data_IF_222541508005
#
_entry.id   IF_222541508005
#
_cell.length_a   1.000
_cell.length_b   1.000
_cell.length_c   1.000
_cell.angle_alpha   90.00
_cell.angle_beta   90.00
_cell.angle_gamma   90.00
#
_symmetry.space_group_name_H-M   'P 1'
#
loop_
_entity.id
_entity.type
_entity.pdbx_description
1 polymer ?
#
# COMPACT_ATOMS: atom_id res chain seq x y z
N UNK A 1 -6.33 21.72 -20.08
CA UNK A 1 -7.02 20.72 -18.73
C UNK A 1 -5.55 20.85 -17.19
N UNK A 2 -5.70 21.17 -16.25
CA UNK A 2 -5.22 21.41 -15.18
C UNK A 2 -3.94 20.14 -15.27
N UNK A 3 -2.44 20.49 -14.62
CA UNK A 3 -1.66 19.38 -14.94
C UNK A 3 -2.58 18.38 -13.61
N UNK A 4 -2.77 18.87 -12.65
CA UNK A 4 -3.52 17.99 -11.57
C UNK A 4 -4.38 16.80 -12.23
N UNK A 5 -6.04 17.18 -13.06
CA UNK A 5 -6.48 16.61 -13.30
C UNK A 5 -6.37 15.25 -14.10
N UNK A 6 -5.24 16.03 -15.29
CA UNK A 6 -4.62 14.71 -15.97
C UNK A 6 -3.34 14.07 -15.15
N UNK A 7 -3.13 14.25 -14.02
CA UNK A 7 -2.07 13.58 -13.59
C UNK A 7 -3.10 12.15 -12.91
N UNK A 8 -4.11 12.77 -12.26
CA UNK A 8 -5.23 11.52 -11.29
C UNK A 8 -6.00 10.44 -12.33
N UNK A 9 -6.06 11.00 -13.74
CA UNK A 9 -6.63 10.11 -14.83
C UNK A 9 -5.03 9.39 -15.34
N UNK A 10 -4.13 9.85 -15.63
CA UNK A 10 -3.26 8.58 -16.06
C UNK A 10 -2.81 7.44 -14.52
N UNK A 11 -3.10 8.23 -13.24
CA UNK A 11 -2.83 6.98 -12.11
C UNK A 11 -3.96 6.00 -12.29
N UNK A 12 -5.34 6.19 -12.43
CA UNK A 12 -6.18 5.59 -12.71
C UNK A 12 -6.34 4.33 -14.05
N UNK A 13 -6.09 5.07 -14.99
CA UNK A 13 -5.72 3.93 -15.92
C UNK A 13 -4.79 3.14 -15.66
N UNK A 14 -3.72 3.95 -15.05
CA UNK A 14 -1.86 2.72 -14.92
C UNK A 14 -3.18 1.47 -14.09
N UNK A 15 -3.26 1.94 -12.80
CA UNK A 15 -4.22 1.46 -12.03
C UNK A 15 -5.01 -0.27 -12.60
N UNK A 16 -6.17 0.72 -13.23
CA UNK A 16 -7.07 -0.43 -13.56
C UNK A 16 -6.90 -0.96 -15.19
N UNK A 17 -5.59 -1.12 -15.76
CA UNK A 17 -5.21 -1.81 -16.49
C UNK A 17 -4.16 -3.09 -16.38
N UNK A 18 -4.31 -2.79 -14.99
CA UNK A 18 -3.03 -4.06 -14.14
C UNK A 18 -3.88 -4.49 -13.00
N UNK A 19 -4.59 -3.99 -12.23
CA UNK A 19 -5.57 -4.54 -11.04
C UNK A 19 -6.97 -4.86 -11.13
N UNK A 20 -7.47 -6.21 -10.81
CA UNK A 20 -8.94 -6.73 -10.83
C UNK A 20 -9.75 -5.82 -10.81
N UNK A 21 -9.09 -4.93 -9.31
CA UNK A 21 -10.29 -3.69 -8.99
C UNK A 21 -9.46 -2.10 -8.36
N UNK A 22 -10.41 -1.83 -8.80
CA UNK A 22 -9.70 -0.17 -8.57
C UNK A 22 -10.94 0.79 -8.16
N UNK A 23 -10.48 1.40 -6.43
CA UNK A 23 -11.81 2.28 -5.46
C UNK A 23 -11.15 3.21 -5.72
N UNK A 24 -11.94 4.41 -6.26
CA UNK A 24 -11.22 5.61 -6.43
C UNK A 24 -12.64 6.40 -5.32
N UNK A 25 -11.72 7.28 -4.46
CA UNK A 25 -12.33 7.92 -3.14
C UNK A 25 -12.24 9.23 -3.15
N UNK A 26 -13.62 9.88 -3.00
CA UNK A 26 -13.79 11.16 -3.36
C UNK A 26 -14.12 12.07 -2.04
N UNK A 27 -13.53 11.63 -0.74
CA UNK A 27 -13.81 11.99 0.53
C UNK A 27 -12.73 11.99 0.94
N UNK A 28 -12.63 12.86 2.37
CA UNK A 28 -13.47 14.44 2.27
C UNK A 28 -13.84 15.12 1.05
N UNK A 29 -14.92 15.58 0.98
CA UNK A 29 -15.42 16.38 0.11
C UNK A 29 -14.61 17.65 0.55
N UNK A 30 -14.59 18.47 1.52
CA UNK A 30 -14.32 19.79 1.89
C UNK A 30 -12.60 19.93 1.32
N UNK A 31 -12.47 21.10 1.19
CA UNK A 31 -10.68 21.18 0.70
C UNK A 31 -10.06 20.91 2.50
N UNK A 32 -10.10 19.96 2.77
CA UNK A 32 -9.36 18.91 3.66
C UNK A 32 -8.30 18.27 3.15
N UNK A 33 -7.09 17.85 3.21
CA UNK A 33 -6.57 17.23 2.47
C UNK A 33 -7.02 15.79 2.27
N UNK A 34 -7.52 14.78 1.74
CA UNK A 34 -7.49 13.68 1.28
C UNK A 34 -6.21 12.96 1.64
N UNK A 35 -6.78 11.65 2.14
CA UNK A 35 -5.35 10.49 2.41
C UNK A 35 -5.02 9.68 1.69
N UNK A 36 -6.21 9.20 1.04
CA UNK A 36 -6.55 8.28 -0.17
C UNK A 36 -7.01 9.21 -1.41
N UNK A 37 -6.88 8.92 -2.68
CA UNK A 37 -7.35 8.72 -3.94
C UNK A 37 -7.77 7.31 -4.62
N UNK A 38 -6.88 6.86 -4.15
CA UNK A 38 -6.90 5.22 -4.91
C UNK A 38 -6.72 3.99 -4.02
N UNK A 39 -7.50 3.49 -4.06
CA UNK A 39 -7.18 1.86 -3.70
C UNK A 39 -7.39 0.57 -4.76
N UNK A 40 -6.52 -0.06 -5.13
CA UNK A 40 -6.29 -0.96 -6.16
C UNK A 40 -6.21 -2.20 -5.22
N UNK A 41 -6.76 -3.87 -5.77
CA UNK A 41 -6.90 -4.70 -5.00
C UNK A 41 -6.51 -6.00 -6.09
N UNK A 42 -6.23 -6.79 -6.14
CA UNK A 42 -5.72 -7.80 -7.35
C UNK A 42 -4.63 -7.14 -8.22
N UNK A 43 -3.96 -6.57 -7.99
CA UNK A 43 -2.85 -5.70 -8.51
C UNK A 43 -1.84 -6.83 -9.22
N UNK A 44 -1.93 -7.50 -10.48
CA UNK A 44 -0.95 -8.49 -10.88
C UNK A 44 0.72 -7.90 -11.30
N UNK A 45 1.19 -8.49 -10.21
CA UNK A 45 2.79 -8.01 -10.31
C UNK A 45 3.47 -9.13 -10.75
N UNK A 46 3.62 -8.78 -12.31
CA UNK A 46 4.54 -9.66 -13.02
C UNK A 46 6.18 -9.45 -12.85
N UNK A 47 5.92 -10.74 -11.80
CA UNK A 47 7.14 -11.40 -10.89
C UNK A 47 8.32 -12.47 -12.21
N UNK A 48 9.30 -12.24 -12.05
CA UNK A 48 10.51 -12.94 -12.84
C UNK A 48 10.58 -13.82 -10.90
N UNK A 49 10.67 -15.42 -11.92
CA UNK A 49 10.37 -16.81 -10.85
C UNK A 49 12.05 -17.05 -10.60
N UNK A 50 12.58 -16.83 -9.48
CA UNK A 50 13.59 -17.83 -9.14
C UNK A 50 14.35 -19.05 -9.99
N UNK A 51 13.17 -20.17 -10.44
CA UNK A 51 13.71 -20.92 -11.32
C UNK A 51 12.53 -21.38 -12.23
N UNK A 52 12.43 -21.45 -13.07
CA UNK A 52 11.66 -21.74 -14.47
C UNK A 52 10.37 -20.51 -14.95
N UNK A 53 10.50 -20.53 -16.11
CA UNK A 53 9.87 -19.24 -16.89
C UNK A 53 8.08 -19.57 -17.14
N UNK A 54 7.61 -19.16 -15.89
CA UNK A 54 6.01 -19.31 -15.55
C UNK A 54 6.34 -18.08 -14.50
N UNK A 55 5.80 -16.98 -15.37
CA UNK A 55 4.98 -15.68 -14.27
C UNK A 55 4.42 -16.09 -13.36
N UNK A 56 5.09 -15.75 -12.20
CA UNK A 56 4.27 -15.73 -10.61
C UNK A 56 2.74 -14.44 -10.86
N UNK A 57 1.58 -14.55 -11.45
CA UNK A 57 0.82 -13.60 -10.79
C UNK A 57 1.04 -14.01 -9.01
N UNK A 58 1.66 -12.23 -8.43
CA UNK A 58 1.25 -12.08 -7.18
C UNK A 58 0.33 -11.19 -7.30
N UNK A 59 -0.86 -11.39 -6.18
CA UNK A 59 -2.04 -10.26 -6.14
C UNK A 59 -0.95 -9.42 -5.42
N UNK A 60 -1.21 -7.94 -5.85
CA UNK A 60 -0.28 -7.20 -4.65
C UNK A 60 -2.19 -6.06 -4.19
N UNK A 61 -1.63 -5.34 -2.78
CA UNK A 61 -2.81 -4.13 -2.59
C UNK A 61 -1.79 -3.25 -2.55
N UNK A 62 -2.33 -1.72 -3.77
CA UNK A 62 -1.69 -0.93 -3.38
C UNK A 62 -2.38 0.93 -3.45
N UNK A 63 -2.24 1.37 -2.57
CA UNK A 63 -2.55 2.54 -1.64
C UNK A 63 -2.78 3.81 -2.07
N UNK A 64 -2.87 4.32 -3.24
CA UNK A 64 -2.42 5.56 -3.67
C UNK A 64 -3.05 7.00 -3.17
N UNK A 65 -1.80 7.85 -2.88
CA UNK A 65 -2.49 9.03 -3.01
C UNK A 65 -1.55 10.39 -3.83
N UNK A 66 -2.84 10.91 -5.01
CA UNK A 66 -1.75 11.65 -5.95
C UNK A 66 -1.54 12.92 -5.33
N UNK A 67 -0.48 13.80 -4.95
CA UNK A 67 -0.11 14.81 -4.77
C UNK A 67 0.43 15.80 -5.69
N UNK A 68 -0.63 16.81 -5.84
CA UNK A 68 -0.47 17.98 -6.99
C UNK A 68 0.07 19.20 -6.27
N UNK A 69 0.91 18.94 -4.76
CA UNK A 69 1.09 20.19 -4.56
C UNK A 69 2.70 20.08 -4.92
N UNK A 70 3.67 21.48 -5.09
CA UNK A 70 4.68 21.32 -5.02
C UNK A 70 6.02 20.68 -3.95
N UNK A 71 6.90 20.41 -4.39
CA UNK A 71 7.51 19.54 -3.60
C UNK A 71 6.96 17.98 -3.01
N UNK A 72 6.09 17.34 -4.15
CA UNK A 72 5.24 15.78 -3.26
C UNK A 72 5.01 16.47 -2.26
N UNK A 73 4.74 17.38 -1.22
CA UNK A 73 4.31 17.46 0.00
C UNK A 73 3.24 16.64 0.56
N UNK A 74 3.46 15.77 1.37
CA UNK A 74 2.15 15.34 2.00
C UNK A 74 2.11 15.45 3.74
N UNK A 75 0.58 15.96 4.21
CA UNK A 75 1.19 16.02 5.33
C UNK A 75 1.66 14.82 6.63
N UNK A 76 1.92 14.73 7.37
CA UNK A 76 2.57 13.73 8.35
C UNK A 76 0.99 12.85 8.61
N UNK A 77 -0.17 13.45 9.29
CA UNK A 77 -1.35 12.87 8.95
C UNK A 77 -1.98 11.92 8.43
N UNK A 78 -1.51 12.15 6.58
CA UNK A 78 -2.00 11.65 5.46
C UNK A 78 -0.76 10.65 4.90
N UNK A 79 0.07 10.79 5.34
CA UNK A 79 1.00 9.69 5.31
C UNK A 79 1.06 8.75 6.78
N UNK A 80 0.50 8.95 7.69
CA UNK A 80 0.00 8.36 8.48
C UNK A 80 -1.43 7.24 8.07
N UNK A 81 -2.55 7.81 7.63
CA UNK A 81 -3.46 7.25 7.40
C UNK A 81 -3.20 6.61 6.33
N UNK A 82 -2.64 6.63 5.22
CA UNK A 82 -2.25 6.17 4.12
C UNK A 82 -1.17 4.91 4.65
N UNK A 83 -0.22 4.97 5.19
CA UNK A 83 0.43 3.90 6.26
C UNK A 83 -0.44 2.60 6.48
N UNK A 84 -1.20 3.45 7.60
CA UNK A 84 -2.27 2.42 8.72
C UNK A 84 -3.57 1.94 7.30
N UNK A 85 -3.63 2.24 6.21
CA UNK A 85 -4.22 1.77 5.78
C UNK A 85 -3.89 0.56 4.79
N UNK A 86 -2.82 0.79 4.65
CA UNK A 86 -2.03 0.01 3.71
C UNK A 86 -1.81 -1.27 4.65
N UNK A 87 -1.07 -1.08 5.72
CA UNK A 87 -0.87 -2.27 6.89
C UNK A 87 -2.25 -2.78 6.55
N UNK A 88 -3.32 -2.13 7.42
CA UNK A 88 -4.63 -3.21 7.17
C UNK A 88 -4.89 -4.07 6.01
N UNK A 89 -4.62 -3.51 4.99
CA UNK A 89 -4.51 -4.60 3.76
C UNK A 89 -3.84 -4.89 3.14
N UNK A 90 -2.67 -5.77 4.09
CA UNK A 90 -1.58 -6.05 3.54
C UNK A 90 -1.15 -5.20 2.03
N UNK A 91 -1.03 -4.32 1.71
CA UNK A 91 -0.65 -3.44 0.37
C UNK A 91 0.40 -2.65 1.14
N UNK A 92 0.59 -1.88 -0.07
CA UNK A 92 1.85 -0.75 -0.08
C UNK A 92 1.47 0.58 -0.23
N UNK A 93 1.84 1.60 0.24
CA UNK A 93 1.54 3.09 0.42
C UNK A 93 2.47 3.59 -0.53
N UNK A 94 1.77 4.12 -1.47
CA UNK A 94 2.77 5.33 -2.66
C UNK A 94 2.03 6.26 -2.71
N UNK A 95 2.79 7.66 -2.76
CA UNK A 95 2.48 8.80 -3.32
C UNK A 95 2.87 8.84 -4.91
N UNK A 96 2.17 9.60 -5.49
CA UNK A 96 2.56 9.99 -7.03
C UNK A 96 2.31 11.38 -7.21
N UNK A 97 3.62 11.66 -7.83
CA UNK A 97 3.54 13.42 -8.14
C UNK A 97 4.59 12.91 -9.78
N UNK A 98 4.09 14.14 -9.76
CA UNK A 98 4.73 14.79 -11.50
C UNK A 98 6.53 15.09 -10.65
N UNK A 99 6.87 15.47 -10.01
CA UNK A 99 7.86 16.43 -9.87
C UNK A 99 9.30 15.13 -9.17
N UNK A 100 9.15 14.15 -9.86
CA UNK A 100 9.75 12.95 -9.00
C UNK A 100 10.42 12.44 -10.76
N UNK A 101 11.31 12.20 -10.42
CA UNK A 101 11.92 11.68 -11.39
C UNK A 101 11.88 9.97 -11.78
N UNK A 102 11.82 9.76 -13.17
CA UNK A 102 11.43 8.61 -13.92
C UNK A 102 11.84 7.34 -13.06
N UNK A 103 11.56 6.60 -13.05
CA UNK A 103 12.16 4.71 -12.67
C UNK A 103 13.21 5.38 -11.11
N UNK A 104 12.58 6.27 -10.42
CA UNK A 104 12.96 6.48 -8.77
C UNK A 104 12.14 6.35 -8.06
N UNK A 105 12.03 5.15 -7.21
CA UNK A 105 11.12 5.24 -6.02
C UNK A 105 11.78 6.13 -4.68
N UNK A 106 11.14 7.08 -4.05
CA UNK A 106 11.64 7.67 -2.91
C UNK A 106 11.17 6.98 -1.96
N UNK A 107 11.77 6.98 -0.75
CA UNK A 107 12.00 6.21 0.61
C UNK A 107 11.13 7.59 1.68
N UNK A 108 10.30 8.07 1.84
CA UNK A 108 9.88 9.18 3.45
C UNK A 108 9.28 8.84 4.01
N UNK A 109 9.69 8.80 5.42
CA UNK A 109 9.18 8.15 6.35
C UNK A 109 8.40 6.81 6.23
N UNK A 110 7.27 6.62 6.27
CA UNK A 110 6.76 5.39 6.24
C UNK A 110 5.90 4.73 4.57
N UNK A 111 5.66 5.40 3.71
CA UNK A 111 5.03 5.75 2.51
C UNK A 111 6.53 5.60 1.48
N UNK A 112 5.97 5.47 0.60
CA UNK A 112 7.00 5.45 -1.27
C UNK A 112 6.39 6.16 -1.87
N UNK A 113 7.45 7.23 -2.83
CA UNK A 113 6.73 8.03 -3.44
C UNK A 113 7.67 7.73 -5.21
N UNK A 114 7.05 8.25 -6.00
CA UNK A 114 6.87 7.80 -7.70
C UNK A 114 6.33 8.92 -8.40
N UNK A 115 7.07 8.94 -9.42
CA UNK A 115 6.06 10.03 -10.63
C UNK A 115 4.72 8.26 -11.33
N UNK A 116 3.98 9.04 -11.98
CA UNK A 116 3.00 7.65 -12.74
C UNK A 116 3.89 6.82 -13.73
N UNK A 117 4.95 7.26 -14.37
CA UNK A 117 5.47 6.21 -15.28
C UNK A 117 6.22 5.36 -14.16
N UNK A 118 7.13 5.93 -12.92
CA UNK A 118 7.54 4.69 -11.58
C UNK A 118 6.27 3.56 -11.23
N UNK A 119 5.42 4.26 -11.37
CA UNK A 119 4.29 3.71 -10.40
C UNK A 119 3.96 2.64 -11.67
N UNK A 120 3.54 2.61 -12.99
CA UNK A 120 3.33 2.11 -14.19
C UNK A 120 4.63 0.98 -14.22
N UNK A 121 5.58 0.81 -14.57
CA UNK A 121 6.90 0.28 -14.39
C UNK A 121 7.23 -0.74 -13.08
N UNK A 122 6.33 0.05 -11.82
CA UNK A 122 6.92 -1.04 -10.37
C UNK A 122 5.92 -2.08 -10.81
N UNK A 123 4.41 -1.82 -11.42
CA UNK A 123 3.29 -2.90 -11.70
C UNK A 123 3.64 -3.65 -13.19
N UNK A 124 4.41 -3.31 -14.05
CA UNK A 124 4.51 -3.84 -15.13
C UNK A 124 5.65 -4.28 -15.67
N UNK A 125 6.89 -4.56 -14.58
CA UNK A 125 7.87 -4.90 -14.54
C UNK A 125 9.02 -4.28 -15.78
N UNK A 126 8.49 -3.06 -16.44
CA UNK A 126 9.73 -2.88 -18.04
C UNK A 126 10.78 -2.07 -17.56
N UNK A 127 11.42 -1.28 -16.70
CA UNK A 127 12.46 -0.78 -17.09
C UNK A 127 12.91 -1.00 -14.95
N UNK A 128 14.32 -0.37 -15.36
CA UNK A 128 15.06 -0.28 -14.12
C UNK A 128 14.45 0.47 -12.64
N UNK A 129 14.28 0.10 -11.96
CA UNK A 129 13.49 1.06 -11.10
C UNK A 129 14.98 0.78 -9.74
N UNK A 130 15.51 2.10 -9.43
CA UNK A 130 16.35 2.39 -8.25
C UNK A 130 14.89 2.72 -6.74
N UNK A 131 15.37 2.37 -5.87
CA UNK A 131 14.92 3.35 -4.63
C UNK A 131 16.18 4.17 -3.74
N UNK A 132 15.77 5.06 -3.79
CA UNK A 132 16.26 6.45 -3.30
C UNK A 132 15.82 6.22 -1.53
N UNK A 133 16.92 6.45 -0.78
CA UNK A 133 17.34 6.59 0.51
C UNK A 133 18.35 6.99 1.02
N UNK A 134 17.59 7.78 2.48
CA UNK A 134 19.22 8.13 2.94
C UNK A 134 20.19 9.06 2.17
N UNK A 135 19.56 9.74 1.27
CA UNK A 135 20.55 10.33 -0.02
C UNK A 135 21.51 9.67 -0.89
N UNK A 136 20.89 8.46 -0.88
CA UNK A 136 21.75 7.30 -1.91
C UNK A 136 20.83 6.68 -2.78
N UNK A 137 21.42 6.44 -3.88
CA UNK A 137 20.52 4.88 -4.67
C UNK A 137 20.62 3.55 -4.53
N UNK A 138 19.63 2.78 -4.67
CA UNK A 138 20.08 1.59 -4.27
C UNK A 138 19.02 0.79 -5.30
N UNK A 139 19.80 -0.14 -5.69
CA UNK A 139 18.77 -1.42 -6.64
C UNK A 139 19.21 -2.92 -5.55
N UNK A 140 18.14 -3.53 -6.51
CA UNK A 140 18.07 -5.08 -6.16
C UNK A 140 19.27 -5.76 -6.63
N UNK A 141 19.39 -7.01 -6.08
CA UNK A 141 20.36 -7.92 -6.57
C UNK A 141 19.73 -8.47 -7.57
N UNK A 142 20.08 -9.06 -8.83
CA UNK A 142 19.85 -10.56 -9.52
C UNK A 142 20.59 -11.60 -8.71
N UNK A 143 19.38 -11.93 -7.84
CA UNK A 143 20.11 -13.31 -7.08
C UNK A 143 20.13 -14.50 -8.15
N UNK A 144 19.05 -14.80 -9.29
CA UNK A 144 19.27 -16.07 -9.40
C UNK A 144 20.48 -16.04 -11.01
N UNK A 145 20.72 -14.91 -11.45
CA UNK A 145 21.86 -14.48 -12.19
C UNK A 145 23.52 -14.75 -11.72
N UNK A 146 23.40 -14.26 -10.62
CA UNK A 146 24.38 -14.41 -9.68
C UNK A 146 24.31 -16.25 -8.93
N UNK A 147 23.36 -16.57 -8.73
CA UNK A 147 23.60 -18.40 -8.36
C UNK A 147 24.04 -19.31 -9.64
N UNK A 148 23.26 -18.65 -10.92
CA UNK A 148 23.72 -19.05 -12.46
C UNK A 148 25.09 -18.64 -12.72
N UNK A 149 26.02 -17.38 -12.31
CA UNK A 149 27.28 -17.17 -12.51
C UNK A 149 28.10 -17.73 -11.81
N UNK A 150 27.50 -18.06 -10.48
CA UNK A 150 28.48 -18.64 -9.47
C UNK A 150 28.64 -20.36 -10.21
N UNK A 151 27.09 -20.93 -10.55
CA UNK A 151 27.97 -22.19 -11.06
C UNK A 151 28.15 -22.31 -12.09
N UNK A 152 28.14 -21.44 -13.08
CA UNK A 152 28.70 -21.64 -14.24
C UNK A 152 29.86 -21.08 -14.53
N UNK A 153 30.52 -20.33 -13.36
CA UNK A 153 32.39 -19.88 -13.81
C UNK A 153 32.55 -19.96 -12.79
N UNK A 154 32.54 -20.58 -11.77
CA UNK A 154 32.75 -21.00 -10.89
C UNK A 154 33.09 -20.03 -9.30
N UNK A 155 32.45 -18.89 -9.44
CA UNK A 155 32.82 -17.70 -9.08
C UNK A 155 32.24 -17.97 -7.45
N UNK A 156 33.57 -17.87 -6.65
CA UNK A 156 33.15 -17.69 -5.12
C UNK A 156 32.30 -17.31 -4.62
N UNK A 157 31.26 -17.15 -3.23
CA UNK A 157 30.49 -16.06 -2.79
C UNK A 157 31.55 -15.21 -2.03
N UNK A 158 33.09 -15.54 -1.57
CA UNK A 158 33.47 -14.62 -1.41
C UNK A 158 33.92 -13.91 -1.68
N UNK A 159 34.25 -13.91 -3.43
CA UNK A 159 34.67 -12.92 -4.41
C UNK A 159 33.88 -11.73 -4.63
N UNK A 160 32.01 -12.16 -4.83
CA UNK A 160 31.36 -11.48 -4.64
C UNK A 160 31.05 -10.32 -3.80
N UNK A 161 31.13 -11.08 -2.21
CA UNK A 161 31.72 -10.12 -1.24
C UNK A 161 32.47 -9.35 -0.83
N UNK A 162 33.32 -9.53 -1.13
CA UNK A 162 34.59 -8.62 -1.36
C UNK A 162 34.50 -7.71 -2.43
N UNK A 163 34.11 -8.01 -3.83
CA UNK A 163 33.95 -6.74 -5.07
C UNK A 163 32.81 -5.57 -4.25
N UNK A 164 31.72 -6.40 -3.06
CA UNK A 164 30.67 -5.70 -2.54
C UNK A 164 30.98 -4.63 -1.45
N UNK A 165 32.19 -5.21 -1.02
CA UNK A 165 33.03 -4.76 0.20
C UNK A 165 31.78 -5.15 1.17
N UNK A 166 31.24 -5.65 1.46
CA UNK A 166 30.54 -6.18 2.47
C UNK A 166 30.65 -7.96 3.17
N UNK A 167 30.10 -8.30 4.21
CA UNK A 167 30.44 -9.58 4.60
C UNK A 167 29.85 -10.34 4.46
N UNK A 168 30.66 -11.81 4.23
CA UNK A 168 29.94 -12.97 3.36
C UNK A 168 28.93 -13.34 3.99
N UNK A 169 28.46 -13.26 5.11
CA UNK A 169 27.15 -12.98 6.13
C UNK A 169 25.95 -12.22 5.50
N UNK A 170 26.25 -10.99 5.11
CA UNK A 170 25.40 -10.07 4.46
C UNK A 170 25.18 -10.58 3.03
N UNK A 171 26.21 -11.17 1.92
CA UNK A 171 26.23 -11.03 0.90
C UNK A 171 24.72 -12.95 0.88
N UNK A 172 24.82 -13.17 1.43
CA UNK A 172 24.25 -14.87 1.98
C UNK A 172 22.71 -14.43 2.44
N UNK A 173 22.33 -13.15 2.79
CA UNK A 173 21.42 -12.51 3.74
C UNK A 173 20.85 -11.56 2.55
N UNK A 174 21.54 -11.21 1.44
CA UNK A 174 20.88 -10.64 0.05
C UNK A 174 20.24 -11.21 -0.18
N UNK A 175 21.05 -12.58 -0.98
CA UNK A 175 20.28 -13.49 -1.91
C UNK A 175 19.95 -14.54 -1.13
N UNK A 176 19.35 -14.68 0.27
CA UNK A 176 17.96 -15.28 0.56
C UNK A 176 16.88 -14.49 0.48
N UNK A 177 17.08 -12.85 0.25
CA UNK A 177 16.10 -11.84 0.32
C UNK A 177 15.96 -11.52 -0.74
N UNK A 178 15.56 -9.96 -0.08
CA UNK A 178 15.28 -8.27 -1.14
C UNK A 178 16.25 -7.65 -0.68
N UNK A 179 17.92 -8.30 -1.15
CA UNK A 179 19.10 -7.66 -1.11
C UNK A 179 19.13 -6.59 -2.03
N UNK A 180 19.06 -5.33 -1.16
CA UNK A 180 19.59 -3.65 -1.71
C UNK A 180 21.44 -3.22 -1.65
N UNK A 181 21.52 -2.69 -2.43
CA UNK A 181 22.78 -2.25 -2.80
C UNK A 181 22.99 -1.28 -3.21
N UNK A 182 24.28 -0.60 -2.75
CA UNK A 182 24.20 1.33 -3.45
C UNK A 182 24.29 0.81 -5.16
N UNK A 183 24.15 1.97 -5.72
CA UNK A 183 24.60 2.20 -7.13
C UNK A 183 25.91 1.75 -7.29
N UNK A 184 27.04 2.53 -6.65
CA UNK A 184 28.52 2.27 -6.23
C UNK A 184 28.82 0.96 -6.61
N UNK A 185 27.77 0.06 -5.57
CA UNK A 185 28.27 -1.20 -5.53
C UNK A 185 27.54 -2.03 -6.64
N UNK A 186 26.24 -1.33 -7.09
CA UNK A 186 26.36 -2.05 -8.98
C UNK A 186 27.14 -2.27 -9.78
N UNK A 187 27.66 -1.32 -9.60
CA UNK A 187 28.48 -0.59 -10.73
C UNK A 187 29.51 -1.40 -10.42
N UNK A 188 30.65 -1.62 -9.48
CA UNK A 188 31.28 -2.95 -9.28
C UNK A 188 31.20 -3.80 -9.40
N UNK A 189 30.34 -4.63 -9.60
CA UNK A 189 29.30 -5.81 -9.92
C UNK A 189 30.14 -6.01 -11.59
N UNK A 190 29.17 -5.01 -12.05
CA UNK A 190 28.61 -5.09 -13.87
C UNK A 190 30.44 -4.98 -14.13
N UNK A 191 31.08 -4.20 -13.51
CA UNK A 191 32.56 -3.93 -14.05
C UNK A 191 33.57 -5.06 -13.81
N UNK A 192 33.24 -5.45 -12.98
CA UNK A 192 34.23 -7.06 -12.38
C UNK A 192 33.97 -8.29 -13.44
N UNK A 193 32.25 -8.41 -13.38
CA UNK A 193 31.63 -9.58 -13.96
C UNK A 193 31.23 -9.44 -15.15
N UNK A 194 30.99 -8.34 -16.13
CA UNK A 194 30.45 -7.53 -16.99
C UNK A 194 29.40 -8.45 -17.75
N UNK A 195 28.50 -8.26 -16.22
CA UNK A 195 26.87 -9.24 -16.20
C UNK A 195 26.22 -8.17 -15.44
N UNK A 196 25.09 -8.14 -15.93
CA UNK A 196 24.10 -7.19 -15.32
C UNK A 196 23.39 -7.99 -13.77
N UNK A 197 23.83 -8.25 -12.75
CA UNK A 197 23.74 -9.19 -11.24
C UNK A 197 23.06 -8.02 -10.95
N UNK A 198 22.42 -6.74 -10.94
CA UNK A 198 21.24 -6.08 -10.47
C UNK A 198 19.84 -6.63 -11.02
N UNK A 199 18.76 -6.20 -10.40
CA UNK A 199 17.57 -5.79 -11.10
C UNK A 199 16.77 -4.61 -10.33
N UNK A 200 15.43 -4.49 -10.92
CA UNK A 200 14.20 -3.77 -10.48
C UNK A 200 14.02 -3.51 -8.48
N UNK A 201 14.23 -2.82 -8.05
CA UNK A 201 13.51 -2.30 -7.14
C UNK A 201 12.06 -2.65 -7.34
N UNK A 202 11.24 -4.00 -7.29
CA UNK A 202 9.78 -4.65 -7.33
C UNK A 202 8.72 -4.10 -6.30
N UNK A 203 7.35 -4.40 -6.29
CA UNK A 203 6.53 -4.30 -5.65
C UNK A 203 6.81 -4.79 -4.63
N UNK A 204 7.53 -6.47 -4.44
CA UNK A 204 7.39 -7.55 -3.39
C UNK A 204 8.27 -6.83 -2.59
N UNK A 205 9.95 -6.04 -2.83
CA UNK A 205 10.84 -5.40 -2.44
C UNK A 205 10.00 -4.21 -1.18
N UNK A 206 9.20 -3.38 -2.00
CA UNK A 206 8.70 -2.09 -1.27
C UNK A 206 7.58 -2.92 -0.41
N UNK A 207 6.85 -3.78 -0.53
CA UNK A 207 6.06 -4.44 0.14
C UNK A 207 6.99 -4.83 1.58
N UNK A 208 8.00 -6.00 1.45
CA UNK A 208 8.86 -6.17 2.60
C UNK A 208 9.76 -5.07 2.85
N UNK A 209 10.04 -3.96 2.75
CA UNK A 209 10.68 -2.61 3.19
C UNK A 209 9.38 -2.37 4.22
N UNK A 210 8.06 -2.10 3.63
CA UNK A 210 7.09 -1.25 4.43
C UNK A 210 6.73 -2.07 5.85
N UNK A 211 6.87 -3.43 5.60
CA UNK A 211 6.39 -4.73 6.64
C UNK A 211 7.38 -4.90 7.62
N UNK A 212 8.87 -4.24 7.51
CA UNK A 212 9.76 -4.47 8.29
C UNK A 212 9.77 -2.91 9.28
N UNK A 213 9.63 -2.28 8.32
CA UNK A 213 9.85 -0.64 8.93
C UNK A 213 8.96 -0.75 10.32
N UNK A 214 7.67 -1.40 9.57
CA UNK A 214 6.40 -1.31 10.78
C UNK A 214 6.21 -1.83 12.17
N UNK A 215 6.39 -1.06 13.08
CA UNK A 215 6.25 -1.59 14.67
C UNK A 215 4.16 -1.07 14.63
N UNK A 216 3.79 -2.34 14.09
CA UNK A 216 2.14 -2.17 13.71
C UNK A 216 1.51 -1.27 14.46
N UNK A 217 1.18 -0.30 13.33
CA UNK A 217 0.48 1.33 13.96
C UNK A 217 -1.00 1.04 14.02
N UNK A 218 -1.30 -0.03 14.43
CA UNK A 218 -2.73 -0.41 14.92
C UNK A 218 -2.81 -0.61 16.35
N UNK A 219 -3.85 -0.46 16.99
CA UNK A 219 -3.72 -0.61 18.26
C UNK A 219 -4.23 -1.89 18.48
N UNK A 220 -3.94 -2.93 19.48
CA UNK A 220 -4.63 -4.18 19.64
C UNK A 220 -5.34 -4.46 20.73
N UNK A 221 -6.28 -5.42 20.13
CA UNK A 221 -7.48 -5.55 20.79
C UNK A 221 -7.19 -6.99 20.95
N UNK A 222 -7.10 -7.45 22.10
CA UNK A 222 -8.24 -9.01 22.60
C UNK A 222 -6.45 -9.74 23.21
N UNK A 223 -6.87 -10.85 23.94
CA UNK A 223 -6.06 -11.51 24.56
C UNK A 223 -5.45 -12.78 24.09
N UNK A 224 -5.12 -13.76 24.23
CA UNK A 224 -3.95 -14.84 24.31
C UNK A 224 -4.47 -15.24 23.07
N UNK A 225 -5.49 -15.35 22.47
CA UNK A 225 -6.25 -16.33 20.99
C UNK A 225 -6.20 -15.68 19.92
N UNK A 226 -6.84 -14.46 19.82
CA UNK A 226 -7.36 -13.69 18.71
C UNK A 226 -6.40 -12.04 19.12
N UNK A 227 -5.97 -11.33 18.09
CA UNK A 227 -4.90 -10.16 17.88
C UNK A 227 -5.76 -9.68 17.14
N UNK A 228 -7.02 -8.56 17.22
CA UNK A 228 -7.17 -8.06 16.39
C UNK A 228 -6.37 -6.38 16.09
N UNK A 229 -6.22 -6.01 14.87
CA UNK A 229 -5.56 -4.92 15.07
C UNK A 229 -6.43 -4.10 14.69
N UNK A 230 -6.70 -2.84 15.18
CA UNK A 230 -6.97 -1.77 14.82
C UNK A 230 -6.54 -0.40 14.41
N UNK A 231 -6.93 0.02 12.93
CA UNK A 231 -6.15 1.04 12.58
C UNK A 231 -7.16 2.08 12.64
N UNK A 232 -7.09 3.60 13.58
CA UNK A 232 -7.71 4.22 13.63
C UNK A 232 -7.03 5.44 12.83
N UNK A 233 -8.14 5.68 11.47
CA UNK A 233 -7.72 6.89 10.43
C UNK A 233 -8.67 8.55 10.46
N UNK A 234 -8.27 9.37 9.90
CA UNK A 234 -8.44 10.49 10.24
C UNK A 234 -9.02 11.43 9.32
N UNK A 235 -9.04 11.01 7.80
CA UNK A 235 -9.49 11.85 6.92
C UNK A 235 -9.24 10.63 5.78
N UNK A 236 -10.26 10.29 5.83
CA UNK A 236 -11.02 9.19 4.63
C UNK A 236 -12.15 8.24 5.19
N UNK A 237 -12.99 8.04 4.06
CA UNK A 237 -13.92 7.34 3.95
C UNK A 237 -14.29 6.48 5.26
N UNK A 238 -13.55 5.76 5.85
CA UNK A 238 -13.59 4.70 6.60
C UNK A 238 -12.94 5.00 8.14
N UNK A 239 -13.40 5.17 9.36
CA UNK A 239 -12.55 5.84 10.38
C UNK A 239 -11.70 4.92 11.31
N UNK A 240 -12.22 3.37 10.87
CA UNK A 240 -11.56 2.44 11.49
C UNK A 240 -11.42 0.81 10.37
N UNK A 241 -10.05 0.79 10.34
CA UNK A 241 -9.84 -0.64 9.38
C UNK A 241 -10.14 -1.83 10.76
N UNK A 242 -10.59 -2.66 11.01
CA UNK A 242 -10.25 -3.62 12.20
C UNK A 242 -10.06 -5.20 11.24
N UNK A 243 -8.55 -5.81 11.26
CA UNK A 243 -8.27 -6.97 10.70
C UNK A 243 -8.00 -7.48 11.93
N UNK A 244 -8.45 -9.36 11.83
CA UNK A 244 -8.60 -10.38 12.57
C UNK A 244 -6.72 -10.57 12.26
N UNK A 245 -6.31 -10.69 13.02
CA UNK A 245 -4.64 -11.36 13.14
C UNK A 245 -4.40 -13.06 13.29
N UNK A 246 -4.61 -14.06 12.49
CA UNK A 246 -4.75 -15.46 12.92
C UNK A 246 -3.34 -15.98 12.12
N UNK A 247 -2.48 -16.58 12.50
CA UNK A 247 -1.18 -17.48 12.02
C UNK A 247 -2.12 -17.92 10.90
N UNK A 248 -1.24 -17.84 9.68
CA UNK A 248 -1.68 -18.83 8.64
C UNK A 248 -2.83 -18.67 7.96
N UNK A 249 -3.80 -17.62 8.41
CA UNK A 249 -5.50 -17.24 7.83
C UNK A 249 -5.28 -15.58 7.56
N UNK A 250 -5.85 -15.44 5.93
CA UNK A 250 -5.89 -14.23 5.63
C UNK A 250 -7.46 -14.12 5.96
N UNK A 251 -7.59 -13.02 6.88
CA UNK A 251 -8.78 -12.30 6.66
C UNK A 251 -9.04 -11.25 6.43
N UNK A 252 -9.89 -11.27 6.08
CA UNK A 252 -10.44 -9.31 5.05
C UNK A 252 -10.74 -8.31 5.93
N UNK A 253 -10.33 -7.67 5.85
CA UNK A 253 -10.53 -6.06 6.48
C UNK A 253 -12.10 -6.14 6.97
N UNK A 254 -12.37 -5.95 8.26
CA UNK A 254 -13.88 -4.88 8.50
C UNK A 254 -13.55 -3.34 8.61
N UNK A 255 -14.11 -2.64 7.61
CA UNK A 255 -14.45 -1.41 7.80
C UNK A 255 -15.58 -0.87 8.53
N UNK A 256 -15.17 0.50 9.81
CA UNK A 256 -15.89 0.60 10.37
C UNK A 256 -16.74 2.53 10.16
N UNK A 257 -17.09 2.85 10.24
CA UNK A 257 -17.57 4.75 9.85
C UNK A 257 -17.98 5.03 11.15
N UNK A 258 -17.78 5.96 12.20
CA UNK A 258 -18.07 6.59 13.15
C UNK A 258 -18.76 8.13 12.61
N UNK A 259 -20.28 8.07 12.66
CA UNK A 259 -21.00 9.48 12.13
C UNK A 259 -20.70 10.82 13.09
N UNK A 260 -20.42 10.51 14.45
CA UNK A 260 -20.36 11.73 14.99
C UNK A 260 -19.27 12.81 14.45
N UNK A 261 -19.79 14.30 14.32
CA UNK A 261 -18.98 15.66 14.14
C UNK A 261 -18.94 15.26 12.52
N UNK A 262 -19.61 14.98 11.37
CA UNK A 262 -20.23 14.79 10.00
C UNK A 262 -20.78 16.78 10.00
N UNK A 263 -20.40 17.88 9.24
CA UNK A 263 -20.79 18.58 9.28
C UNK A 263 -22.16 18.75 8.21
N UNK A 264 -22.62 18.03 7.39
CA UNK A 264 -23.36 18.18 6.38
C UNK A 264 -23.89 16.42 6.08
N UNK A 265 -25.36 16.72 5.38
CA UNK A 265 -25.88 15.59 5.15
C UNK A 265 -24.92 14.95 3.29
N UNK A 266 -24.59 16.07 2.69
CA UNK A 266 -23.84 16.66 1.41
C UNK A 266 -22.60 15.09 1.71
N UNK A 267 -21.76 15.58 2.62
CA UNK A 267 -20.50 15.02 3.38
C UNK A 267 -20.92 13.42 3.89
N UNK A 268 -21.57 13.54 5.11
CA UNK A 268 -22.36 12.43 5.38
C UNK A 268 -22.47 11.38 3.83
N UNK A 269 -23.18 11.55 3.48
CA UNK A 269 -23.87 10.91 1.82
C UNK A 269 -22.35 10.13 1.15
N UNK A 270 -21.70 11.65 0.97
CA UNK A 270 -19.68 11.27 0.27
C UNK A 270 -18.82 10.09 1.20
N UNK A 271 -19.35 10.49 2.27
CA UNK A 271 -18.54 9.35 3.11
C UNK A 271 -18.84 7.88 3.14
N UNK A 272 -20.57 7.69 3.75
CA UNK A 272 -20.92 6.36 3.38
C UNK A 272 -21.01 5.76 1.81
N UNK A 273 -21.21 6.46 0.38
CA UNK A 273 -21.16 5.93 -0.86
C UNK A 273 -19.48 5.42 -0.80
N UNK A 274 -18.12 6.48 -0.49
CA UNK A 274 -16.81 5.50 -0.82
C UNK A 274 -16.67 4.80 0.63
N UNK A 275 -16.94 4.47 1.45
CA UNK A 275 -16.85 3.30 2.32
C UNK A 275 -17.58 2.19 1.95
N UNK A 276 -18.35 2.20 1.04
CA UNK A 276 -19.27 1.50 0.80
C UNK A 276 -18.50 0.51 -0.49
N UNK A 277 -18.29 1.87 -1.43
CA UNK A 277 -16.88 1.41 -2.45
C UNK A 277 -15.76 0.36 -1.89
N UNK A 278 -15.39 0.45 -1.15
CA UNK A 278 -14.01 0.22 -0.09
C UNK A 278 -14.79 -1.50 0.73
N UNK A 279 -16.42 -1.34 0.75
CA UNK A 279 -16.62 -2.65 1.37
C UNK A 279 -16.97 -3.83 0.39
N UNK A 280 -17.62 -2.90 -0.90
CA UNK A 280 -17.51 -3.93 -2.07
C UNK A 280 -16.49 -4.80 -2.86
N UNK A 281 -15.27 -3.82 -2.49
CA UNK A 281 -14.17 -4.36 -2.96
C UNK A 281 -13.09 -5.17 -2.55
N UNK A 282 -13.43 -5.30 -0.81
CA UNK A 282 -12.66 -6.30 -0.39
C UNK A 282 -14.26 -7.58 -0.09
N UNK A 283 -14.82 -7.53 -0.56
CA UNK A 283 -16.18 -8.02 -0.43
C UNK A 283 -16.60 -8.61 0.85
N UNK A 284 -16.43 -7.40 1.99
CA UNK A 284 -16.63 -7.56 2.82
C UNK A 284 -17.78 -6.56 3.53
N UNK A 285 -18.23 -6.15 5.15
CA UNK A 285 -19.60 -5.98 5.56
C UNK A 285 -19.13 -4.19 6.14
N UNK A 286 -19.36 -3.00 5.81
CA UNK A 286 -19.37 -1.95 5.80
C UNK A 286 -19.98 -1.58 7.73
N UNK A 287 -19.77 -1.84 8.51
CA UNK A 287 -20.22 -1.42 10.02
C UNK A 287 -20.16 0.17 10.26
N UNK A 288 -21.61 0.79 9.94
CA UNK A 288 -21.75 2.08 10.44
C UNK A 288 -22.44 2.14 11.80
N UNK A 289 -21.78 2.91 12.60
CA UNK A 289 -21.86 3.30 14.56
C UNK A 289 -22.53 4.45 14.14
N UNK A 290 -23.49 4.56 14.61
CA UNK A 290 -24.55 5.87 14.82
C UNK A 290 -24.32 5.73 16.48
N UNK A 291 -24.51 7.14 16.94
CA UNK A 291 -24.54 8.01 18.50
C UNK A 291 -26.51 7.36 19.12
N UNK A 292 -27.34 7.75 18.27
CA UNK A 292 -28.32 7.84 18.72
C UNK A 292 -29.50 6.83 17.15
N UNK A 293 -30.74 6.43 17.92
CA UNK A 293 -31.80 5.67 17.19
C UNK A 293 -31.99 6.65 15.69
N UNK A 294 -32.45 7.81 16.10
CA UNK A 294 -32.86 9.03 14.96
C UNK A 294 -31.66 9.39 13.73
N UNK A 295 -30.34 9.10 14.50
CA UNK A 295 -29.39 9.18 13.52
C UNK A 295 -29.42 8.27 12.65
N UNK A 296 -29.59 6.86 13.54
CA UNK A 296 -29.53 5.54 12.37
C UNK A 296 -30.40 5.52 11.32
N UNK A 297 -32.02 6.11 11.56
CA UNK A 297 -33.09 5.99 10.65
C UNK A 297 -33.07 7.25 9.97
N UNK A 298 -32.16 8.30 9.96
CA UNK A 298 -32.00 9.10 9.07
C UNK A 298 -30.98 8.65 7.84
N UNK A 299 -29.94 8.05 8.49
CA UNK A 299 -29.14 7.04 7.86
C UNK A 299 -29.67 6.07 6.60
N UNK A 300 -30.26 5.33 7.03
CA UNK A 300 -31.22 4.48 6.21
C UNK A 300 -32.22 4.90 5.49
N UNK A 301 -32.69 6.28 5.97
CA UNK A 301 -33.36 7.05 4.47
C UNK A 301 -32.28 7.52 3.48
N UNK A 302 -31.62 7.75 3.92
CA UNK A 302 -30.38 8.61 2.77
C UNK A 302 -29.75 7.38 1.96
N UNK A 303 -29.59 6.09 2.41
CA UNK A 303 -28.95 5.12 1.77
C UNK A 303 -30.62 4.11 1.06
N UNK A 304 -31.66 4.54 1.47
CA UNK A 304 -32.85 4.22 0.56
C UNK A 304 -32.96 4.95 -0.82
N UNK A 305 -32.88 6.61 -0.01
CA UNK A 305 -33.32 7.33 -1.41
C UNK A 305 -31.75 7.27 -2.71
N UNK A 306 -30.74 6.84 -1.78
CA UNK A 306 -29.56 6.59 -3.14
C UNK A 306 -29.70 5.19 -3.38
N UNK A 307 -29.70 4.34 -2.89
CA UNK A 307 -29.58 2.96 -3.68
C UNK A 307 -31.41 2.52 -3.86
N UNK A 308 -32.15 2.72 -3.81
CA UNK A 308 -33.39 2.52 -4.05
C UNK A 308 -33.77 1.57 -2.55
N UNK A 309 -33.06 0.60 -2.32
CA UNK A 309 -32.74 -1.02 -0.94
C UNK A 309 -31.61 -0.53 -0.43
N UNK A 310 -31.37 -0.71 0.96
CA UNK A 310 -30.04 -0.55 1.74
C UNK A 310 -29.25 -2.08 1.03
N UNK A 311 -28.19 -1.96 0.49
CA UNK A 311 -27.52 -2.74 0.18
C UNK A 311 -26.56 -4.16 1.54
N UNK A 312 -27.63 -4.65 2.02
CA UNK A 312 -28.03 -5.37 3.04
C UNK A 312 -27.00 -6.47 3.39
N UNK A 313 -26.09 -6.71 2.12
CA UNK A 313 -24.84 -7.40 1.89
C UNK A 313 -23.56 -7.04 2.43
N UNK A 314 -23.75 -5.63 2.00
CA UNK A 314 -22.22 -4.84 1.99
C UNK A 314 -22.28 -3.30 3.47
N UNK A 315 -23.68 -3.19 4.37
CA UNK A 315 -24.08 -2.56 5.15
C UNK A 315 -24.38 -3.37 6.43
N UNK A 316 -23.58 -3.21 7.44
CA UNK A 316 -24.35 -3.64 8.88
C UNK A 316 -24.76 -2.32 9.80
N UNK A 317 -25.95 -1.89 10.55
CA UNK A 317 -25.78 -1.05 11.30
C UNK A 317 -26.15 -1.09 12.49
N UNK A 318 -25.42 -0.04 13.55
CA UNK A 318 -25.22 -0.62 14.88
C UNK A 318 -24.79 0.58 16.08
N UNK A 319 -25.87 0.91 16.77
CA UNK A 319 -25.93 1.96 17.64
C UNK A 319 -24.89 1.74 18.80
N UNK A 320 -24.07 2.46 19.14
CA UNK A 320 -23.24 2.92 20.32
C UNK A 320 -24.05 2.86 21.40
N UNK A 321 -23.81 1.82 21.97
CA UNK A 321 -24.44 1.89 23.54
C UNK A 321 -23.24 2.25 24.61
N UNK A 322 -22.58 2.77 24.10
CA UNK A 322 -20.94 3.35 24.99
C UNK A 322 -19.92 3.08 23.63
N UNK A 323 -18.87 4.07 23.94
CA UNK A 323 -18.12 4.29 23.02
C UNK A 323 -17.46 2.65 22.68
N UNK A 324 -16.82 2.56 21.26
CA UNK A 324 -16.57 1.24 20.55
C UNK A 324 -15.36 0.63 21.69
N UNK A 325 -15.48 0.21 22.97
CA UNK A 325 -14.51 -0.24 23.61
C UNK A 325 -14.14 -1.30 23.49
N UNK A 326 -12.49 -1.22 22.66
CA UNK A 326 -11.92 -1.88 22.42
C UNK A 326 -10.66 -1.78 23.40
N UNK A 327 -10.97 -2.65 24.30
CA UNK A 327 -10.72 -2.69 25.83
C UNK A 327 -8.80 -2.84 25.38
N UNK A 328 -8.25 -2.20 25.80
CA UNK A 328 -6.88 -2.49 26.04
C UNK A 328 -6.74 -3.32 27.26
N UNK A 329 -5.64 -4.85 26.70
CA UNK A 329 -5.95 -5.60 27.56
C UNK A 329 -3.68 -4.71 28.48
N UNK A 330 -4.39 -4.81 29.79
CA UNK A 330 -3.17 -4.06 30.67
C UNK A 330 -1.85 -5.15 30.46
#
# INVERSE_FOLDING_TARGET
>A
MSSSASLVRRVREVLRESSEEVVELEYPLSSRERSIDFVATGVVILGERRYSHTSIREEGQIVVRVSTLRRYNVSSSTEEDLAKFAEAIDGVPFVVSNELYDNIVYERGHVFLGNERTLENLIKSRELIALYRRNELYVALNTQLIEREISRRGIRISEISDVLGVSRKSLENYLKGLGLISIEKAERLVTEYSVDMVASVSYSILKDIFRRKTTSRADIVGGVERDLRVYKLSKTAVDYVVREFKPNEASPPRFYVELRGIPSLKELRAKLLNAIKLAKAYGTVLSVVASSVEELEMIKEELKKEFGEIPQRHVSFSLTVQEPVFQRSS
#
